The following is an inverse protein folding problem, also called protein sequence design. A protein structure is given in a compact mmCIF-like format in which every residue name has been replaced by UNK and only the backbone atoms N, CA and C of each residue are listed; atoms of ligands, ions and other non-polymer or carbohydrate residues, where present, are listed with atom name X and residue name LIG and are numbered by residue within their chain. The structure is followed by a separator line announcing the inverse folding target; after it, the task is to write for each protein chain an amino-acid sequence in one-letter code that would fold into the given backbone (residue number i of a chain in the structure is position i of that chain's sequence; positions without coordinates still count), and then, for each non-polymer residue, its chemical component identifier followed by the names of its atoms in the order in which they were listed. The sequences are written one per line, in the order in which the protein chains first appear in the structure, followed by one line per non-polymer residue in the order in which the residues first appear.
data_IF_110225926386
#
_entry.id   IF_110225926386
#
_cell.length_a   1.000
_cell.length_b   1.000
_cell.length_c   1.000
_cell.angle_alpha   90.00
_cell.angle_beta   90.00
_cell.angle_gamma   90.00
#
_symmetry.space_group_name_H-M   'P 1'
#
loop_
_entity.id
_entity.type
_entity.pdbx_description
1 polymer ?
#
# COMPACT_ATOMS: atom_id res chain seq x y z
N UNK A 1 -52.24 -46.83 -3.55
CA UNK A 1 -52.54 -45.61 -4.22
C UNK A 1 -51.69 -44.69 -3.76
N UNK A 2 -50.35 -44.70 -3.39
CA UNK A 2 -49.22 -43.86 -2.94
C UNK A 2 -48.69 -42.87 -4.05
N UNK A 3 -48.83 -41.93 -3.90
CA UNK A 3 -49.10 -40.90 -5.00
C UNK A 3 -47.50 -39.86 -4.41
N UNK A 4 -46.36 -39.67 -4.77
CA UNK A 4 -45.00 -39.22 -4.65
C UNK A 4 -45.00 -38.14 -5.46
N UNK A 5 -44.95 -36.78 -4.81
CA UNK A 5 -44.56 -35.78 -5.02
C UNK A 5 -43.33 -35.80 -4.86
N UNK A 6 -43.11 -35.01 -6.21
CA UNK A 6 -40.89 -34.75 -6.17
C UNK A 6 -40.97 -33.30 -6.03
N UNK A 7 -40.63 -32.62 -4.62
CA UNK A 7 -39.99 -31.71 -4.08
C UNK A 7 -38.87 -31.38 -5.23
N UNK A 8 -38.73 -30.91 -6.09
CA UNK A 8 -37.72 -30.27 -6.77
C UNK A 8 -36.87 -29.14 -6.38
N UNK A 9 -36.02 -29.19 -5.17
CA UNK A 9 -35.12 -28.14 -4.84
C UNK A 9 -34.54 -27.55 -6.14
N UNK A 10 -34.53 -26.57 -6.35
CA UNK A 10 -34.05 -25.53 -6.93
C UNK A 10 -32.70 -24.84 -6.69
N UNK A 11 -31.71 -25.18 -6.75
CA UNK A 11 -30.48 -24.79 -6.32
C UNK A 11 -30.12 -23.44 -6.78
N UNK A 12 -30.38 -22.34 -6.06
CA UNK A 12 -29.64 -20.82 -6.71
C UNK A 12 -28.59 -20.74 -6.48
N UNK A 13 -27.99 -21.24 -7.46
CA UNK A 13 -26.24 -20.45 -7.47
C UNK A 13 -26.18 -18.95 -7.44
N UNK A 14 -25.69 -18.58 -6.63
CA UNK A 14 -25.34 -17.04 -6.01
C UNK A 14 -24.52 -17.14 -7.23
N UNK A 15 -24.43 -16.00 -7.67
CA UNK A 15 -23.17 -15.48 -8.77
C UNK A 15 -21.71 -15.42 -7.97
N UNK A 16 -20.81 -16.64 -8.02
CA UNK A 16 -19.56 -15.78 -7.54
C UNK A 16 -19.42 -14.55 -8.17
N UNK A 17 -19.09 -13.61 -7.55
CA UNK A 17 -18.58 -12.69 -8.11
C UNK A 17 -16.91 -12.67 -8.49
N UNK A 18 -16.64 -12.91 -9.34
CA UNK A 18 -15.08 -13.08 -9.79
C UNK A 18 -14.75 -11.39 -9.50
N UNK A 19 -14.28 -11.28 -8.23
CA UNK A 19 -13.37 -9.72 -7.68
C UNK A 19 -12.25 -9.74 -9.15
N UNK A 20 -12.38 -9.06 -10.06
CA UNK A 20 -11.54 -8.21 -11.02
C UNK A 20 -10.33 -7.97 -9.79
N UNK A 21 -9.60 -8.49 -9.78
CA UNK A 21 -8.21 -7.87 -9.04
C UNK A 21 -7.27 -6.86 -9.67
N UNK A 22 -6.83 -5.92 -9.22
CA UNK A 22 -5.87 -4.49 -9.63
C UNK A 22 -5.23 -5.42 -10.72
N UNK A 23 -5.36 -4.91 -11.73
CA UNK A 23 -4.46 -4.87 -13.14
C UNK A 23 -3.45 -4.08 -13.43
N UNK A 24 -2.41 -4.14 -13.23
CA UNK A 24 -1.33 -2.83 -14.37
C UNK A 24 -0.92 -3.88 -15.33
N UNK A 25 -0.98 -2.88 -16.68
CA UNK A 25 -0.44 -3.25 -17.62
C UNK A 25 1.67 -3.15 -17.41
N UNK A 26 2.32 -3.16 -17.85
CA UNK A 26 3.13 -3.08 -18.01
C UNK A 26 4.11 -1.63 -18.08
N UNK A 27 3.45 -0.98 -18.32
CA UNK A 27 3.45 0.66 -18.62
C UNK A 27 2.73 1.76 -17.60
N UNK A 28 2.02 1.06 -17.10
CA UNK A 28 1.24 1.59 -16.07
C UNK A 28 2.07 0.85 -14.95
N UNK A 29 2.39 -0.16 -14.32
CA UNK A 29 3.10 -0.63 -13.18
C UNK A 29 3.93 0.75 -13.02
N UNK A 30 4.98 0.56 -14.51
CA UNK A 30 6.13 1.22 -14.35
C UNK A 30 5.66 2.71 -13.82
N UNK A 31 4.92 3.53 -14.68
CA UNK A 31 4.32 4.69 -13.94
C UNK A 31 3.93 4.72 -12.80
N UNK A 32 3.22 3.39 -12.37
CA UNK A 32 2.44 3.81 -10.91
C UNK A 32 3.85 4.16 -10.22
N UNK A 33 4.86 3.15 -10.08
CA UNK A 33 6.04 2.96 -9.43
C UNK A 33 6.96 3.95 -9.00
N UNK A 34 6.91 4.71 -10.43
CA UNK A 34 8.09 5.97 -10.41
C UNK A 34 7.42 6.69 -9.64
N UNK A 35 5.89 7.16 -9.79
CA UNK A 35 5.19 8.15 -8.75
C UNK A 35 5.44 7.36 -7.27
N UNK A 36 5.67 6.63 -7.39
CA UNK A 36 5.58 6.55 -5.93
C UNK A 36 7.35 6.48 -5.14
N UNK A 37 7.69 6.01 -6.21
CA UNK A 37 9.22 6.30 -5.73
C UNK A 37 9.80 7.71 -5.68
N UNK A 38 9.20 8.83 -6.54
CA UNK A 38 9.41 10.16 -6.27
C UNK A 38 8.72 10.33 -4.82
N UNK A 39 7.93 10.55 -4.47
CA UNK A 39 7.17 10.42 -3.22
C UNK A 39 7.71 10.32 -2.16
N UNK A 40 8.16 8.92 -2.22
CA UNK A 40 8.78 8.42 -1.24
C UNK A 40 10.36 8.98 -0.61
N UNK A 41 10.97 8.90 -1.97
CA UNK A 41 12.61 8.95 -1.92
C UNK A 41 12.93 10.26 -2.80
N UNK A 42 12.42 10.90 -3.58
CA UNK A 42 12.43 11.93 -4.68
C UNK A 42 12.57 11.45 -5.81
N UNK A 43 12.65 9.98 -5.66
CA UNK A 43 13.27 9.09 -7.42
C UNK A 43 15.10 8.75 -7.20
N UNK A 44 15.21 9.02 -6.00
CA UNK A 44 16.77 8.88 -5.90
C UNK A 44 17.36 7.58 -5.34
N UNK A 45 18.31 6.59 -6.30
CA UNK A 45 18.84 5.78 -6.24
C UNK A 45 19.20 5.12 -4.78
N UNK A 46 19.60 5.91 -3.89
CA UNK A 46 20.22 6.01 -2.73
C UNK A 46 19.08 5.95 -1.74
N UNK A 47 17.91 6.66 -2.22
CA UNK A 47 16.20 6.30 -0.88
C UNK A 47 15.73 4.67 -1.09
N UNK A 48 16.04 4.02 -2.28
CA UNK A 48 15.84 2.27 -2.64
C UNK A 48 16.45 1.91 -1.41
N UNK A 49 16.73 2.56 -0.63
CA UNK A 49 17.60 1.88 0.78
C UNK A 49 17.53 3.01 1.72
N UNK A 50 16.78 2.61 2.93
CA UNK A 50 17.00 3.42 4.22
C UNK A 50 16.63 2.84 5.42
N UNK A 51 17.33 3.24 6.55
CA UNK A 51 16.90 2.59 7.71
C UNK A 51 16.78 3.91 8.80
N UNK A 52 15.17 3.90 9.46
CA UNK A 52 14.98 5.06 10.32
C UNK A 52 15.33 5.37 11.35
N UNK A 53 15.90 6.26 11.71
CA UNK A 53 16.47 6.71 12.77
C UNK A 53 15.06 6.38 14.30
N UNK A 54 15.25 5.06 15.04
CA UNK A 54 15.22 4.39 15.77
C UNK A 54 13.93 3.19 15.82
N UNK A 55 13.90 2.62 14.55
CA UNK A 55 13.62 1.82 13.73
C UNK A 55 14.07 0.52 13.93
N UNK A 56 13.60 -0.57 14.02
CA UNK A 56 14.89 -1.98 14.21
C UNK A 56 15.18 -2.69 13.23
N UNK A 57 14.25 -1.96 11.86
CA UNK A 57 14.49 -2.53 10.73
C UNK A 57 14.60 -1.92 9.16
N UNK A 58 15.17 -2.27 8.23
CA UNK A 58 15.25 -1.78 7.07
C UNK A 58 14.11 -1.14 6.53
N UNK A 59 14.12 -0.51 5.63
CA UNK A 59 13.09 -0.19 4.38
C UNK A 59 13.80 -0.20 3.08
N UNK A 60 13.12 -0.70 2.41
CA UNK A 60 13.63 -1.12 1.12
C UNK A 60 12.61 -0.51 -0.41
N UNK A 61 13.32 -0.62 -1.67
CA UNK A 61 12.34 -0.37 -2.52
C UNK A 61 11.66 1.00 -2.46
N UNK A 62 10.59 0.97 -3.60
CA UNK A 62 10.00 2.04 -3.79
C UNK A 62 8.51 2.66 -3.07
N UNK A 63 8.18 1.16 -2.15
CA UNK A 63 6.79 1.03 -1.17
C UNK A 63 7.68 1.03 0.48
N UNK A 64 8.96 0.69 0.67
CA UNK A 64 9.65 0.86 1.66
C UNK A 64 9.00 -0.23 2.55
N UNK A 65 9.59 -1.80 1.75
CA UNK A 65 8.96 -2.66 2.16
C UNK A 65 10.24 -2.86 3.42
N UNK A 66 9.98 -3.82 4.57
CA UNK A 66 9.99 -4.04 5.44
C UNK A 66 10.92 -4.82 5.82
N UNK A 67 12.06 -4.77 6.25
CA UNK A 67 13.31 -6.18 6.48
C UNK A 67 13.76 -6.37 7.60
N UNK A 68 13.20 -7.53 8.47
CA UNK A 68 13.75 -7.29 9.78
C UNK A 68 14.91 -8.32 9.99
N UNK A 69 15.66 -8.27 11.08
CA UNK A 69 16.94 -9.12 11.36
C UNK A 69 16.34 -10.61 11.78
N UNK A 70 17.52 -11.36 11.85
CA UNK A 70 16.90 -12.88 12.23
C UNK A 70 16.38 -12.87 14.16
N UNK A 71 15.45 -13.74 14.14
CA UNK A 71 15.07 -13.75 15.74
C UNK A 71 14.51 -12.00 16.46
N UNK A 72 14.46 -11.15 15.33
CA UNK A 72 13.62 -10.02 16.10
C UNK A 72 12.99 -8.65 15.09
N UNK A 73 11.71 -9.74 15.20
CA UNK A 73 9.89 -9.35 14.72
C UNK A 73 9.71 -7.98 15.30
N UNK A 74 9.42 -7.06 14.63
CA UNK A 74 8.75 -5.61 14.70
C UNK A 74 7.26 -5.87 14.42
N UNK A 75 6.72 -4.68 14.71
CA UNK A 75 5.17 -4.35 15.26
C UNK A 75 4.45 -4.48 13.58
N UNK A 76 5.42 -4.22 12.33
CA UNK A 76 4.88 -4.18 11.34
C UNK A 76 4.79 -6.07 10.61
N UNK A 77 4.09 -5.94 9.68
CA UNK A 77 4.16 -6.54 9.07
C UNK A 77 5.82 -6.85 8.17
N UNK A 78 6.54 -7.81 7.79
CA UNK A 78 7.28 -8.09 7.10
C UNK A 78 7.45 -7.92 5.98
N UNK A 79 7.79 -7.14 4.49
CA UNK A 79 7.21 -7.29 3.31
C UNK A 79 8.49 -7.03 2.25
N UNK A 80 9.33 -7.17 2.98
CA UNK A 80 10.84 -7.82 1.35
C UNK A 80 11.14 -8.81 1.10
N UNK A 81 10.83 -10.07 1.94
CA UNK A 81 11.41 -11.78 1.61
C UNK A 81 10.28 -11.31 0.45
N UNK A 82 8.64 -11.16 0.71
CA UNK A 82 7.71 -11.47 -0.38
C UNK A 82 7.75 -11.07 -1.80
N UNK A 83 8.40 -9.61 -1.60
CA UNK A 83 8.82 -9.04 -2.70
C UNK A 83 10.00 -9.08 -3.45
N UNK A 84 10.68 -10.47 -2.90
CA UNK A 84 11.85 -10.91 -3.32
C UNK A 84 11.36 -12.10 -4.34
N UNK A 85 10.09 -12.83 -3.34
CA UNK A 85 9.17 -13.61 -4.66
C UNK A 85 8.64 -13.03 -5.50
N UNK A 86 7.93 -11.83 -5.49
CA UNK A 86 7.87 -11.54 -6.29
C UNK A 86 8.80 -10.77 -7.72
N UNK A 87 9.78 -10.70 -7.73
CA UNK A 87 11.15 -10.42 -8.18
C UNK A 87 11.39 -12.04 -8.88
N UNK A 88 11.42 -13.15 -7.85
CA UNK A 88 12.14 -14.13 -9.14
C UNK A 88 10.74 -14.67 -9.60
N UNK A 89 9.60 -14.33 -9.16
CA UNK A 89 8.56 -15.08 -10.49
C UNK A 89 8.20 -14.33 -11.54
N UNK A 90 8.90 -13.08 -11.41
CA UNK A 90 8.53 -12.18 -12.75
C UNK A 90 10.01 -12.29 -13.67
N UNK A 91 10.95 -13.14 -12.99
CA UNK A 91 12.32 -13.76 -13.75
C UNK A 91 13.48 -12.85 -13.47
N UNK A 92 13.21 -11.96 -13.07
CA UNK A 92 14.26 -10.92 -12.39
C UNK A 92 15.33 -12.03 -11.64
N UNK A 93 16.53 -11.97 -11.75
CA UNK A 93 17.72 -12.54 -11.03
C UNK A 93 18.18 -11.67 -9.81
N UNK A 94 18.22 -12.64 -9.11
CA UNK A 94 18.57 -12.14 -7.74
C UNK A 94 19.92 -12.69 -7.37
N UNK A 95 20.49 -11.26 -6.50
CA UNK A 95 21.97 -11.56 -6.04
C UNK A 95 22.13 -13.01 -5.68
N UNK A 96 23.31 -13.54 -5.71
CA UNK A 96 23.47 -14.88 -4.86
C UNK A 96 22.91 -14.91 -3.21
N UNK A 97 23.27 -13.96 -3.01
CA UNK A 97 23.11 -13.76 -1.42
C UNK A 97 21.56 -12.95 -0.82
N UNK A 98 20.71 -12.99 -1.92
CA UNK A 98 19.22 -12.36 -1.48
C UNK A 98 18.86 -13.83 -1.63
N UNK A 99 18.95 -15.00 -2.72
CA UNK A 99 18.11 -16.53 -3.55
C UNK A 99 17.50 -16.82 -2.12
N UNK A 100 18.61 -17.03 -0.78
CA UNK A 100 17.72 -18.27 -0.26
C UNK A 100 16.88 -17.30 0.54
N UNK A 101 16.51 -15.71 0.68
CA UNK A 101 15.29 -14.88 1.09
C UNK A 101 16.14 -14.78 2.99
N UNK A 102 17.11 -14.05 3.10
CA UNK A 102 18.08 -14.25 4.41
C UNK A 102 17.28 -13.04 5.11
N UNK A 103 17.05 -13.24 6.81
CA UNK A 103 16.90 -11.57 7.22
C UNK A 103 17.78 -11.25 6.80
N UNK A 104 17.50 -9.47 7.53
CA UNK A 104 18.40 -8.30 7.25
C UNK A 104 19.77 -8.74 7.17
N UNK A 105 20.95 -8.78 6.54
CA UNK A 105 22.27 -8.33 6.79
C UNK A 105 22.72 -7.75 7.67
N UNK A 106 22.58 -6.75 7.96
CA UNK A 106 23.03 -5.32 8.86
C UNK A 106 22.21 -5.58 10.25
N UNK A 107 23.09 -5.73 11.34
CA UNK A 107 22.77 -6.38 12.51
C UNK A 107 21.78 -5.11 13.13
N UNK A 108 22.27 -3.37 12.43
CA UNK A 108 21.31 -2.16 12.95
C UNK A 108 21.70 -1.01 12.05
N UNK A 109 21.19 0.05 12.30
CA UNK A 109 21.45 0.91 11.17
C UNK A 109 22.79 1.66 11.34
N UNK A 110 23.33 1.84 12.00
CA UNK A 110 24.99 2.01 11.52
C UNK A 110 26.05 1.27 10.85
N UNK A 111 25.73 0.02 11.20
CA UNK A 111 26.28 -0.76 10.29
C UNK A 111 25.67 -1.10 8.33
N UNK A 112 24.31 -0.97 8.59
CA UNK A 112 23.80 -0.46 7.26
C UNK A 112 24.33 0.88 6.36
N UNK A 113 24.72 1.90 7.13
CA UNK A 113 25.04 3.15 7.22
C UNK A 113 26.53 3.26 6.21
N UNK A 114 27.62 2.10 7.78
CA UNK A 114 28.66 2.21 6.95
C UNK A 114 28.76 1.11 5.77
N UNK A 115 27.73 0.02 5.58
CA UNK A 115 28.05 -0.69 3.99
C UNK A 115 27.10 0.37 3.08
N UNK A 116 26.63 1.48 3.02
CA UNK A 116 25.93 2.40 2.47
C UNK A 116 26.64 2.16 0.65
N UNK A 117 27.83 2.09 0.56
CA UNK A 117 28.53 2.16 -0.59
C UNK A 117 29.26 0.63 -0.99
N UNK A 118 29.20 -0.42 -0.34
CA UNK A 118 29.22 -1.45 -0.43
C UNK A 118 28.70 -2.53 -1.53
N UNK A 119 29.12 -3.23 -1.87
CA UNK A 119 28.86 -4.38 -2.88
C UNK A 119 27.58 -4.56 -2.91
N UNK A 120 27.44 -5.34 -1.39
CA UNK A 120 25.78 -5.49 -1.31
C UNK A 120 24.82 -4.96 -1.31
N UNK A 121 25.05 -3.75 -0.70
CA UNK A 121 24.17 -2.51 -1.06
C UNK A 121 23.88 -1.55 -2.54
N UNK A 122 25.17 -1.84 -3.61
CA UNK A 122 24.93 -2.07 -4.43
C UNK A 122 24.11 -2.27 -5.39
N UNK A 123 24.58 -4.19 -5.20
CA UNK A 123 23.83 -4.59 -5.88
C UNK A 123 21.93 -5.02 -5.44
N UNK A 124 21.76 -4.68 -4.43
CA UNK A 124 20.67 -4.55 -3.87
C UNK A 124 19.97 -3.28 -4.22
N UNK A 125 20.66 -2.04 -4.64
CA UNK A 125 19.55 -0.71 -5.03
C UNK A 125 19.95 -1.10 -6.79
N UNK A 126 20.51 -1.79 -7.55
CA UNK A 126 20.59 -2.25 -8.45
C UNK A 126 19.64 -2.93 -8.95
N UNK A 127 19.40 -4.30 -8.23
CA UNK A 127 17.97 -5.06 -8.25
C UNK A 127 16.54 -4.08 -8.42
N UNK A 128 16.31 -3.47 -7.38
CA UNK A 128 15.41 -2.56 -7.28
C UNK A 128 15.45 -1.33 -8.20
N UNK A 129 16.06 -0.78 -8.50
CA UNK A 129 16.18 0.44 -9.53
C UNK A 129 15.46 -0.50 -10.92
N UNK A 130 15.84 -1.88 -10.68
CA UNK A 130 15.78 -2.32 -12.69
C UNK A 130 14.33 -2.97 -12.19
N UNK A 131 13.65 -2.92 -11.13
CA UNK A 131 12.41 -3.68 -11.12
C UNK A 131 11.19 -2.72 -10.67
N UNK A 132 11.18 -1.60 -10.88
CA UNK A 132 10.03 -0.47 -10.75
C UNK A 132 8.36 -1.06 -10.86
N UNK A 133 8.54 -1.98 -12.13
CA UNK A 133 6.93 -2.11 -12.46
C UNK A 133 6.80 -3.97 -10.99
N UNK A 134 7.68 -4.19 -11.37
CA UNK A 134 7.39 -5.43 -10.17
C UNK A 134 7.02 -5.06 -8.66
N UNK A 135 7.85 -4.01 -8.05
CA UNK A 135 7.81 -3.58 -7.12
C UNK A 135 6.07 -2.63 -6.85
N UNK A 136 5.79 -2.02 -8.15
CA UNK A 136 4.53 -1.40 -8.05
C UNK A 136 3.17 -2.59 -8.24
N UNK A 137 3.62 -3.71 -8.77
CA UNK A 137 2.27 -4.77 -8.97
C UNK A 137 2.69 -5.41 -7.50
N UNK A 138 3.36 -5.51 -6.98
CA UNK A 138 3.44 -6.21 -5.83
C UNK A 138 2.69 -5.05 -4.14
N UNK A 139 3.35 -3.98 -4.55
CA UNK A 139 2.16 -3.05 -3.74
C UNK A 139 1.05 -3.07 -3.85
N UNK A 140 0.79 -3.22 -5.32
CA UNK A 140 -1.03 -3.13 -5.16
C UNK A 140 -1.88 -4.81 -4.79
N UNK A 141 -0.67 -5.92 -5.24
CA UNK A 141 -1.14 -7.03 -4.40
C UNK A 141 -1.37 -7.37 -2.90
N UNK A 142 -0.40 -6.62 -2.58
CA UNK A 142 -0.62 -5.84 -0.80
C UNK A 142 -1.53 -5.42 -0.83
N UNK A 143 -2.00 -3.94 -0.91
CA UNK A 143 -3.44 -3.67 -0.93
C UNK A 143 -4.45 -4.52 -1.12
N UNK A 144 -4.60 -4.95 -1.76
CA UNK A 144 -5.80 -5.80 -2.33
C UNK A 144 -6.28 -7.38 -1.54
N UNK A 145 -4.80 -7.72 -1.26
CA UNK A 145 -4.79 -9.01 0.16
C UNK A 145 -5.23 -7.81 1.08
N UNK A 146 -5.09 -6.89 1.50
CA UNK A 146 -5.51 -6.11 2.82
C UNK A 146 -6.88 -5.48 3.02
N UNK A 147 -7.95 -5.81 2.10
CA UNK A 147 -8.75 -4.94 1.65
C UNK A 147 -9.92 -5.70 2.44
N UNK A 148 -10.03 -7.06 2.59
CA UNK A 148 -10.55 -8.54 3.31
C UNK A 148 -11.01 -7.42 4.78
N UNK A 149 -9.31 -7.36 5.20
CA UNK A 149 -9.45 -7.03 6.51
C UNK A 149 -10.20 -5.22 7.02
N UNK A 150 -9.53 -4.68 5.84
CA UNK A 150 -10.16 -3.07 5.93
C UNK A 150 -11.44 -3.31 5.86
N UNK A 151 -12.41 -3.61 5.16
CA UNK A 151 -13.79 -3.77 5.10
C UNK A 151 -14.27 -4.33 6.55
N UNK A 152 -13.57 -5.69 7.13
CA UNK A 152 -13.86 -6.08 8.03
C UNK A 152 -13.94 -5.24 9.15
N UNK A 153 -13.17 -4.51 9.26
CA UNK A 153 -13.10 -3.01 10.28
C UNK A 153 -14.08 -2.24 10.24
N UNK A 154 -15.14 -1.70 9.44
CA UNK A 154 -16.41 -1.53 9.40
C UNK A 154 -17.42 -1.95 9.30
N UNK A 155 -18.80 -1.24 9.78
CA UNK A 155 -19.49 -1.74 10.19
C UNK A 155 -20.47 -2.80 9.49
N UNK A 156 -20.95 -4.27 9.41
CA UNK A 156 -21.05 -4.59 8.25
C UNK A 156 -22.04 -4.04 6.84
N UNK A 157 -22.81 -3.27 7.04
CA UNK A 157 -24.01 -3.00 6.40
C UNK A 157 -23.12 -1.57 5.53
N UNK A 158 -21.98 -1.44 5.76
CA UNK A 158 -21.41 -0.63 4.74
C UNK A 158 -20.23 -1.09 4.06
N UNK A 159 -19.64 -1.83 4.05
CA UNK A 159 -18.68 -3.12 3.70
C UNK A 159 -19.09 -2.97 1.66
N UNK A 160 -20.25 -3.34 1.54
CA UNK A 160 -20.13 -3.49 0.13
C UNK A 160 -19.98 -1.81 -0.56
N UNK A 161 -20.77 -0.98 -0.07
CA UNK A 161 -20.35 0.04 -0.36
C UNK A 161 -19.20 0.84 -0.26
N UNK A 162 -18.40 0.97 0.60
CA UNK A 162 -16.76 0.83 0.60
C UNK A 162 -15.75 -0.02 -0.44
N UNK A 163 -16.59 -1.52 -0.69
CA UNK A 163 -15.86 -1.85 -1.75
C UNK A 163 -15.77 -1.58 -2.95
N UNK A 164 -17.29 -0.84 -3.39
CA UNK A 164 -17.34 -0.29 -4.67
C UNK A 164 -17.03 0.76 -4.60
N UNK A 165 -16.56 1.77 -3.38
CA UNK A 165 -15.94 2.72 -3.96
C UNK A 165 -14.21 2.78 -3.82
N UNK A 166 -13.58 1.55 -3.57
CA UNK A 166 -12.51 0.87 -4.01
C UNK A 166 -12.27 0.54 -4.76
N UNK A 167 -13.06 -0.52 -5.42
CA UNK A 167 -13.03 -0.86 -7.09
C UNK A 167 -13.09 0.38 -8.01
N UNK A 168 -13.82 1.40 -7.75
CA UNK A 168 -14.07 2.51 -8.61
C UNK A 168 -12.83 2.97 -8.64
N UNK A 169 -12.31 3.03 -7.97
CA UNK A 169 -11.01 3.87 -7.59
C UNK A 169 -9.39 3.54 -8.08
N UNK A 170 -9.87 1.78 -7.86
CA UNK A 170 -8.61 1.10 -8.68
C UNK A 170 -9.21 0.27 -10.07
N UNK A 171 -9.90 1.10 -10.72
CA UNK A 171 -10.25 0.94 -12.48
C UNK A 171 -9.53 1.56 -13.17
N UNK A 172 -8.77 2.65 -12.65
CA UNK A 172 -7.77 3.28 -13.22
C UNK A 172 -6.00 3.27 -12.88
N UNK A 173 -5.18 3.13 -13.55
CA UNK A 173 -3.75 3.02 -13.50
C UNK A 173 -3.11 4.04 -11.70
N UNK A 174 -3.86 5.70 -12.18
CA UNK A 174 -4.11 6.69 -11.70
C UNK A 174 -4.43 6.18 -10.24
N UNK A 175 -5.97 6.13 -10.40
CA UNK A 175 -5.96 5.03 -8.89
C UNK A 175 -5.55 4.38 -8.09
N UNK A 176 -5.17 3.26 -8.66
CA UNK A 176 -4.11 2.20 -7.82
C UNK A 176 -3.20 3.02 -7.30
N UNK A 177 -2.02 3.73 -8.33
CA UNK A 177 -1.43 4.68 -7.78
C UNK A 177 -2.19 5.32 -6.18
N UNK A 178 -3.01 5.84 -6.68
CA UNK A 178 -3.50 6.77 -5.41
C UNK A 178 -3.65 6.43 -3.99
N UNK A 179 -4.57 5.22 -4.24
CA UNK A 179 -4.81 4.16 -2.87
C UNK A 179 -3.22 3.71 -2.49
N UNK A 180 -2.54 2.85 -3.31
CA UNK A 180 -1.54 2.30 -2.92
C UNK A 180 -0.11 3.41 -2.15
N UNK A 181 -0.21 4.43 -2.23
CA UNK A 181 0.63 5.89 -1.99
C UNK A 181 -0.30 6.12 -0.79
N UNK A 182 -1.54 6.51 -0.81
CA UNK A 182 -2.13 6.63 0.57
C UNK A 182 -1.38 5.87 1.55
N UNK A 183 -2.08 4.37 1.54
CA UNK A 183 -1.55 3.38 2.36
C UNK A 183 -0.11 3.16 2.88
N UNK A 184 0.54 3.58 2.00
CA UNK A 184 2.07 3.77 2.29
C UNK A 184 2.26 5.14 3.39
N UNK A 185 1.81 5.81 2.81
CA UNK A 185 1.55 7.22 3.31
C UNK A 185 0.96 7.10 4.54
N UNK A 186 -0.18 6.58 5.27
CA UNK A 186 -1.11 7.07 6.54
C UNK A 186 -1.69 5.71 6.40
N UNK A 187 -1.60 4.52 6.11
CA UNK A 187 -1.75 3.24 6.39
C UNK A 187 -3.58 2.74 6.11
N UNK A 188 -3.39 1.56 6.53
CA UNK A 188 -4.90 0.99 5.95
C UNK A 188 -6.20 1.81 7.41
N UNK A 189 -5.73 2.47 8.27
CA UNK A 189 -6.81 2.83 9.18
C UNK A 189 -7.31 1.78 10.10
N UNK A 190 -7.23 0.99 10.24
CA UNK A 190 -7.60 -0.10 11.08
C UNK A 190 -7.82 -0.52 12.46
N UNK A 191 -5.95 0.04 12.66
CA UNK A 191 -5.03 0.11 13.74
C UNK A 191 -5.90 1.26 14.66
N UNK A 192 -6.15 1.04 15.96
CA UNK A 192 -6.60 1.71 16.95
C UNK A 192 -6.46 2.74 17.61
N UNK A 193 -4.60 2.70 17.78
CA UNK A 193 -3.90 3.93 18.18
C UNK A 193 -3.44 4.88 17.34
N UNK A 194 -3.82 4.33 15.89
CA UNK A 194 -4.23 5.77 15.04
C UNK A 194 -5.12 6.40 14.54
N UNK A 195 -5.56 6.90 16.07
CA UNK A 195 -6.51 8.03 16.10
C UNK A 195 -6.24 8.90 16.91
N UNK A 196 -7.19 10.27 16.76
CA UNK A 196 -6.72 11.56 17.81
C UNK A 196 -8.23 11.61 17.53
N UNK A 197 -8.75 12.03 19.26
CA UNK A 197 -9.96 12.05 19.61
C UNK A 197 -11.14 10.85 18.91
N UNK A 198 -10.78 9.76 18.82
CA UNK A 198 -11.57 8.54 18.04
C UNK A 198 -11.37 8.62 16.65
N UNK A 199 -10.79 9.76 15.87
CA UNK A 199 -10.96 9.63 14.32
C UNK A 199 -9.63 9.32 13.57
N UNK A 200 -9.61 8.40 13.59
CA UNK A 200 -8.85 7.95 12.24
C UNK A 200 -9.11 8.68 10.41
N UNK A 201 -7.34 8.13 10.08
CA UNK A 201 -6.82 8.88 9.15
C UNK A 201 -6.50 8.45 8.35
N UNK A 202 -6.82 6.69 8.09
CA UNK A 202 -6.05 5.52 7.00
C UNK A 202 -7.09 5.62 6.01
N UNK A 203 -6.58 4.35 5.18
CA UNK A 203 -7.75 4.71 3.74
C UNK A 203 -9.42 4.33 4.30
N UNK A 204 -8.86 3.29 5.55
CA UNK A 204 -10.84 2.91 5.47
C UNK A 204 -11.41 4.25 5.75
N UNK A 205 -11.33 5.17 6.59
CA UNK A 205 -11.57 6.89 6.76
C UNK A 205 -12.13 7.43 5.77
N UNK A 206 -10.61 7.41 4.85
CA UNK A 206 -11.07 8.21 3.32
C UNK A 206 -12.32 7.42 2.44
N UNK A 207 -12.27 5.92 2.34
CA UNK A 207 -13.08 5.39 1.92
C UNK A 207 -14.91 5.70 2.26
N UNK A 208 -14.82 5.83 3.85
CA UNK A 208 -16.44 6.01 4.34
C UNK A 208 -16.40 7.70 4.18
N UNK A 209 -15.46 8.82 3.93
CA UNK A 209 -15.78 9.80 3.87
C UNK A 209 -16.21 10.47 2.34
N UNK A 210 -16.18 9.29 1.76
CA UNK A 210 -15.47 9.41 -0.07
C UNK A 210 -17.31 9.67 -0.50
N UNK A 211 -17.53 10.92 -1.35
CA UNK A 211 -18.28 10.83 -2.12
C UNK A 211 -18.64 9.62 -2.78
N UNK A 212 -19.58 9.27 -4.01
CA UNK A 212 -20.02 8.56 -4.99
C UNK A 212 -19.48 9.00 -6.39
N UNK A 213 -18.64 8.43 -6.93
CA UNK A 213 -18.29 9.07 -8.34
C UNK A 213 -18.17 8.00 -9.34
N UNK A 214 -18.32 8.27 -10.60
CA UNK A 214 -17.87 7.44 -11.05
C UNK A 214 -16.19 6.81 -11.61
N UNK A 215 -16.50 5.80 -12.26
CA UNK A 215 -14.88 5.20 -12.14
C UNK A 215 -13.61 6.17 -13.29
N UNK A 216 -12.60 5.93 -12.79
CA UNK A 216 -11.79 6.76 -13.36
C UNK A 216 -10.79 7.87 -12.32
N UNK A 217 -10.94 9.05 -13.06
CA UNK A 217 -10.62 10.57 -12.97
C UNK A 217 -11.85 10.97 -11.80
N UNK A 218 -12.56 10.85 -11.85
CA UNK A 218 -14.01 11.30 -10.53
C UNK A 218 -13.68 11.02 -9.36
N UNK A 219 -13.58 9.40 -9.71
CA UNK A 219 -13.56 8.60 -8.14
C UNK A 219 -11.77 8.77 -7.73
N UNK A 220 -10.88 9.15 -8.18
CA UNK A 220 -9.45 9.54 -8.19
C UNK A 220 -9.58 10.84 -7.38
N UNK A 221 -10.31 11.88 -7.99
CA UNK A 221 -10.89 13.24 -7.20
C UNK A 221 -11.45 13.01 -6.33
N UNK A 222 -12.48 12.48 -5.69
CA UNK A 222 -13.60 12.38 -4.80
C UNK A 222 -12.62 11.55 -3.63
N UNK A 223 -11.05 10.53 -3.89
CA UNK A 223 -10.67 9.69 -3.14
C UNK A 223 -9.64 10.94 -1.90
N UNK A 224 -8.99 11.80 -3.59
CA UNK A 224 -8.00 12.93 -3.43
C UNK A 224 -8.47 13.97 -2.24
N UNK A 225 -10.10 14.71 -2.20
CA UNK A 225 -10.93 14.89 -1.45
C UNK A 225 -11.22 14.67 -0.35
N UNK A 226 -11.73 13.43 -0.52
CA UNK A 226 -11.79 12.55 1.07
C UNK A 226 -10.34 12.68 1.92
N UNK A 227 -9.65 12.22 1.19
CA UNK A 227 -8.26 12.13 1.55
C UNK A 227 -7.78 13.18 2.43
N UNK A 228 -7.87 14.92 1.96
CA UNK A 228 -7.84 15.61 2.13
C UNK A 228 -8.35 16.21 3.70
N UNK A 229 -9.82 15.87 3.47
CA UNK A 229 -10.49 15.77 4.88
C UNK A 229 -10.29 15.16 5.73
N UNK A 230 -9.67 14.29 5.96
CA UNK A 230 -9.58 12.72 6.66
C UNK A 230 -8.15 13.69 7.39
N UNK A 231 -6.74 14.38 6.44
CA UNK A 231 -5.63 14.43 7.15
C UNK A 231 -5.79 16.31 8.00
N UNK A 232 -6.96 16.95 7.55
CA UNK A 232 -7.30 18.16 7.97
C UNK A 232 -7.68 17.81 9.26
N UNK A 233 -9.09 17.03 9.64
CA UNK A 233 -9.31 16.37 10.49
C UNK A 233 -7.89 16.05 11.26
N UNK A 234 -7.19 15.27 10.89
CA UNK A 234 -6.19 14.35 11.76
C UNK A 234 -5.41 15.55 12.14
N UNK A 235 -5.07 17.29 11.76
CA UNK A 235 -4.19 17.95 11.80
C UNK A 235 -4.59 19.13 13.08
N UNK A 236 -6.33 19.19 12.39
CA UNK A 236 -6.91 19.47 13.60
C UNK A 236 -6.76 18.86 15.16
N UNK A 237 -7.10 17.89 14.86
CA UNK A 237 -7.41 16.99 16.48
C UNK A 237 -5.84 16.68 16.75
N UNK A 238 -4.87 16.68 16.48
CA UNK A 238 -3.32 16.07 16.78
C UNK A 238 -3.15 17.37 17.99
N UNK A 239 -2.64 16.48 18.84
CA UNK A 239 -1.71 16.71 20.22
C UNK A 239 -0.94 18.15 19.69
N UNK A 240 -1.27 19.32 20.25
CA UNK A 240 -0.08 20.56 19.98
C UNK A 240 1.01 20.25 19.58
N UNK A 241 2.07 19.58 20.61
CA UNK A 241 2.81 19.28 20.83
C UNK A 241 3.97 18.49 19.21
N UNK A 242 2.97 18.01 18.73
CA UNK A 242 3.02 17.51 17.34
C UNK A 242 3.16 18.01 16.46
N UNK A 243 2.46 19.87 16.25
CA UNK A 243 2.56 20.67 15.56
C UNK A 243 2.15 20.39 13.76
N UNK A 244 1.27 19.20 13.84
CA UNK A 244 0.63 18.36 12.56
C UNK A 244 0.33 19.18 11.80
N UNK A 245 -0.59 20.49 11.50
CA UNK A 245 -0.98 21.63 11.15
C UNK A 245 0.17 21.82 9.83
N UNK A 246 1.15 22.20 10.49
CA UNK A 246 2.57 22.78 9.93
C UNK A 246 3.04 21.58 8.60
N UNK A 247 2.60 20.72 8.33
CA UNK A 247 2.66 19.36 7.27
C UNK A 247 1.59 19.45 6.27
N UNK A 248 0.50 20.22 6.48
CA UNK A 248 -0.89 20.01 5.60
C UNK A 248 -0.55 20.54 4.47
N UNK A 249 0.64 21.36 3.74
CA UNK A 249 0.75 21.98 2.84
C UNK A 249 1.68 20.82 2.15
N UNK A 250 2.47 20.30 2.62
CA UNK A 250 3.01 19.02 1.85
C UNK A 250 2.30 18.18 1.54
N UNK A 251 1.32 17.48 2.23
CA UNK A 251 0.41 16.78 2.41
C UNK A 251 -0.51 16.78 0.71
N UNK A 252 -1.09 18.30 0.93
CA UNK A 252 -1.94 18.50 0.23
C UNK A 252 -1.36 18.60 -1.53
N UNK A 253 0.37 18.67 -1.12
CA UNK A 253 0.71 18.84 -2.67
C UNK A 253 0.88 17.02 -2.99
N UNK A 254 1.40 16.59 -1.94
CA UNK A 254 1.09 15.10 -2.47
C UNK A 254 -0.15 14.09 -3.02
N UNK A 255 -1.26 14.73 -2.09
CA UNK A 255 -2.96 14.19 -2.84
C UNK A 255 -3.06 14.73 -4.34
N UNK A 256 -2.70 16.10 -4.68
CA UNK A 256 -2.96 16.45 -5.76
C UNK A 256 -2.31 16.17 -6.66
N UNK A 257 -1.02 15.38 -6.50
CA UNK A 257 -0.68 14.49 -7.38
C UNK A 257 -1.60 13.07 -7.95
N UNK A 258 -2.71 12.82 -6.81
CA UNK A 258 -3.48 11.70 -7.93
C UNK A 258 -4.41 12.12 -8.41
N UNK A 259 -4.45 13.74 -8.52
CA UNK A 259 -5.31 14.38 -9.91
C UNK A 259 -4.39 13.99 -10.98
N UNK A 260 -3.09 14.03 -11.47
CA UNK A 260 -2.30 13.94 -12.21
C UNK A 260 -2.60 12.35 -13.12
N UNK A 261 -2.62 12.51 -14.70
CA UNK A 261 -2.75 11.54 -15.22
C UNK A 261 -1.93 11.16 -15.78
#
# INVERSE_FOLDING_TARGET
MFDRAFLCAALLSAPSSLHAGIHLSGPEAESVGRRIWKNESGATIDGLTHWNKGENFASLGIGHFIWYKAGEPGPFTESFPGLLDALAASGRTLPAWLRDKPHCPWPDRDAFFADFHGPRMIELRDLLAGSIDVQARYAADRLEAALPKILAAAPAARREALRARFERVASSANGVYALTDYVNFKGEGVNPSERYNGEGWGLLQVLEGMDDAPSGRASAAAFAKSADAALTRRAANSPPARGEKRWLPSWRKRLNTYLDD
#
